data_IF_184659052617
#
_entry.id   IF_184659052617
#
_cell.length_a   1.000
_cell.length_b   1.000
_cell.length_c   1.000
_cell.angle_alpha   90.00
_cell.angle_beta   90.00
_cell.angle_gamma   90.00
#
_symmetry.space_group_name_H-M   'P 1'
#
loop_
_entity.id
_entity.type
_entity.pdbx_description
1 polymer ?
#
# COMPACT_ATOMS: atom_id res chain seq x y z
N UNK A 1 -16.82 -18.86 -31.77
CA UNK A 1 -15.66 -18.16 -31.12
C UNK A 1 -15.69 -17.43 -30.22
N UNK A 2 -16.60 -16.76 -30.17
CA UNK A 2 -16.86 -16.10 -29.31
C UNK A 2 -17.78 -16.46 -28.43
N UNK A 3 -18.56 -17.48 -28.45
CA UNK A 3 -18.92 -18.18 -27.21
C UNK A 3 -17.86 -19.05 -26.70
N UNK A 4 -16.55 -19.41 -27.09
CA UNK A 4 -15.73 -20.07 -26.18
C UNK A 4 -15.05 -18.77 -25.43
N UNK A 5 -14.70 -17.54 -25.97
CA UNK A 5 -13.83 -16.49 -24.50
C UNK A 5 -15.23 -16.21 -23.49
N UNK A 6 -16.26 -16.63 -24.20
CA UNK A 6 -17.40 -15.99 -22.92
C UNK A 6 -17.55 -17.02 -21.77
N UNK A 7 -17.30 -18.13 -22.72
CA UNK A 7 -17.81 -19.59 -21.37
C UNK A 7 -16.32 -19.64 -20.82
N UNK A 8 -14.95 -19.16 -21.06
CA UNK A 8 -14.25 -19.28 -20.13
C UNK A 8 -14.04 -18.03 -18.81
N UNK A 9 -14.84 -16.66 -19.61
CA UNK A 9 -15.08 -15.69 -18.44
C UNK A 9 -16.41 -15.63 -17.69
N UNK A 10 -17.43 -16.79 -18.06
CA UNK A 10 -18.37 -17.18 -17.23
C UNK A 10 -17.97 -18.05 -16.23
N UNK A 11 -17.40 -18.69 -16.59
CA UNK A 11 -16.46 -20.45 -16.10
C UNK A 11 -15.14 -19.94 -14.46
N UNK A 12 -14.71 -18.61 -14.50
CA UNK A 12 -13.84 -17.98 -13.80
C UNK A 12 -14.75 -17.67 -12.59
N UNK A 13 -13.95 -18.44 -11.37
CA UNK A 13 -14.59 -18.32 -10.09
C UNK A 13 -14.07 -17.03 -9.14
N UNK A 14 -14.46 -17.13 -8.20
CA UNK A 14 -14.10 -15.58 -7.49
C UNK A 14 -12.51 -15.36 -6.89
N UNK A 15 -12.31 -16.90 -6.39
CA UNK A 15 -10.97 -17.08 -6.23
C UNK A 15 -9.69 -16.82 -7.45
N UNK A 16 -10.06 -17.22 -8.37
CA UNK A 16 -9.47 -16.93 -9.82
C UNK A 16 -9.78 -15.52 -10.19
N UNK A 17 -10.52 -14.79 -10.07
CA UNK A 17 -10.53 -13.36 -10.40
C UNK A 17 -9.68 -12.76 -9.64
N UNK A 18 -9.97 -13.08 -7.91
CA UNK A 18 -9.14 -12.09 -7.22
C UNK A 18 -7.30 -12.48 -7.20
N UNK A 19 -6.82 -13.84 -7.75
CA UNK A 19 -5.28 -14.37 -8.37
C UNK A 19 -5.25 -14.07 -9.28
N UNK A 20 -5.88 -13.11 -10.32
CA UNK A 20 -5.66 -12.88 -11.80
C UNK A 20 -5.25 -11.59 -11.24
N UNK A 21 -6.19 -10.41 -10.75
CA UNK A 21 -6.02 -9.13 -9.79
C UNK A 21 -4.38 -9.18 -9.33
N UNK A 22 -4.47 -9.85 -8.26
CA UNK A 22 -3.37 -10.24 -7.62
C UNK A 22 -2.06 -10.41 -8.62
N UNK A 23 -2.03 -10.97 -9.23
CA UNK A 23 -1.15 -11.08 -10.63
C UNK A 23 -0.74 -10.16 -11.06
N UNK A 24 -1.87 -9.54 -11.53
CA UNK A 24 -1.60 -7.97 -12.50
C UNK A 24 -1.29 -6.74 -11.43
N UNK A 25 -1.31 -6.55 -10.15
CA UNK A 25 -1.12 -5.83 -9.57
C UNK A 25 0.18 -5.99 -9.04
N UNK A 26 0.95 -7.45 -8.76
CA UNK A 26 2.35 -7.78 -8.20
C UNK A 26 3.24 -7.72 -9.61
N UNK A 27 3.17 -7.98 -10.75
CA UNK A 27 3.38 -7.83 -12.21
C UNK A 27 3.84 -6.12 -12.28
N UNK A 28 2.82 -5.27 -12.15
CA UNK A 28 2.84 -4.19 -12.00
C UNK A 28 4.34 -3.54 -11.09
N UNK A 29 4.14 -3.74 -9.88
CA UNK A 29 5.19 -3.28 -8.37
C UNK A 29 6.50 -4.04 -8.96
N UNK A 30 6.71 -5.66 -10.09
CA UNK A 30 7.64 -5.98 -10.32
C UNK A 30 8.60 -4.75 -11.26
N UNK A 31 7.78 -3.91 -12.20
CA UNK A 31 8.19 -3.65 -13.31
C UNK A 31 8.26 -1.87 -12.49
N UNK A 32 7.64 -1.41 -11.60
CA UNK A 32 8.07 -0.32 -10.60
C UNK A 32 9.51 -0.76 -9.96
N UNK A 33 9.66 -1.86 -9.28
CA UNK A 33 10.61 -1.94 -8.82
C UNK A 33 12.34 -1.81 -9.65
N UNK A 34 11.85 -2.62 -10.88
CA UNK A 34 12.79 -2.24 -12.03
C UNK A 34 12.82 -1.20 -12.32
N UNK A 35 12.34 0.05 -12.22
CA UNK A 35 12.44 1.33 -12.80
C UNK A 35 13.49 2.16 -11.27
N UNK A 36 12.99 1.91 -10.11
CA UNK A 36 13.33 2.32 -9.05
C UNK A 36 14.98 1.75 -8.80
N UNK A 37 15.35 0.58 -9.47
CA UNK A 37 16.40 0.16 -9.71
C UNK A 37 17.21 0.85 -10.38
N UNK A 38 17.00 1.36 -11.81
CA UNK A 38 17.76 2.29 -12.59
C UNK A 38 17.64 3.63 -12.07
N UNK A 39 17.47 4.45 -11.06
CA UNK A 39 17.03 5.33 -10.99
C UNK A 39 18.35 6.18 -9.84
N UNK A 40 18.19 7.24 -9.45
CA UNK A 40 19.47 7.29 -8.64
C UNK A 40 19.34 7.26 -6.58
N UNK A 41 20.34 7.10 -6.07
CA UNK A 41 19.74 6.71 -4.92
C UNK A 41 18.97 7.96 -4.03
N UNK A 42 19.03 9.10 -4.71
CA UNK A 42 18.22 10.13 -4.34
C UNK A 42 16.73 10.01 -4.26
N UNK A 43 16.60 9.71 -5.86
CA UNK A 43 15.13 9.49 -6.09
C UNK A 43 14.42 7.75 -6.06
N UNK A 44 15.20 6.77 -5.19
CA UNK A 44 15.03 5.94 -4.83
C UNK A 44 14.44 5.88 -3.46
N UNK A 45 14.91 7.48 -2.57
CA UNK A 45 14.48 7.56 -1.84
C UNK A 45 13.42 8.21 -1.02
N UNK A 46 13.29 9.45 -2.19
CA UNK A 46 12.11 9.42 -2.79
C UNK A 46 10.64 8.73 -2.60
N UNK A 47 11.19 7.63 -3.71
CA UNK A 47 10.04 6.75 -3.69
C UNK A 47 9.76 5.84 -2.89
N UNK A 48 10.84 5.78 -1.96
CA UNK A 48 11.01 4.35 -1.14
C UNK A 48 9.11 4.26 -0.04
N UNK A 49 8.36 5.41 0.49
CA UNK A 49 7.47 5.44 0.75
C UNK A 49 6.51 4.80 0.06
N UNK A 50 6.08 5.22 -1.63
CA UNK A 50 5.13 4.52 -2.63
C UNK A 50 5.43 3.28 -2.70
N UNK A 51 6.74 2.88 -3.05
CA UNK A 51 7.00 1.45 -2.82
C UNK A 51 6.75 0.56 -1.86
N UNK A 52 6.80 1.26 -0.43
CA UNK A 52 6.72 0.50 0.56
C UNK A 52 5.04 0.06 0.77
N UNK A 53 4.27 1.16 0.65
CA UNK A 53 2.74 1.36 0.57
C UNK A 53 2.13 0.43 -0.86
N UNK A 54 2.90 0.07 -1.64
CA UNK A 54 2.22 -0.40 -2.70
C UNK A 54 2.57 -2.21 -2.35
N UNK A 55 3.30 -2.26 -1.42
CA UNK A 55 3.94 -3.75 -1.09
C UNK A 55 3.24 -4.20 0.22
N UNK A 56 2.45 -3.40 1.31
CA UNK A 56 1.13 -3.20 1.98
C UNK A 56 -0.12 -3.76 0.99
N UNK A 57 -0.43 -3.00 0.48
CA UNK A 57 -1.39 -2.96 -0.57
C UNK A 57 -1.64 -4.69 -1.12
N UNK A 58 -0.33 -4.96 -1.89
CA UNK A 58 -0.17 -6.43 -2.47
C UNK A 58 -0.47 -7.37 -1.30
N UNK A 59 0.18 -7.32 0.30
CA UNK A 59 0.10 -8.34 1.03
C UNK A 59 -1.34 -7.85 1.97
N UNK A 60 -2.12 -6.45 1.73
CA UNK A 60 -3.42 -6.96 1.99
C UNK A 60 -4.62 -7.51 1.19
N UNK A 61 -4.07 -7.37 -0.28
CA UNK A 61 -5.10 -8.17 -1.07
C UNK A 61 -4.76 -9.72 -1.07
N UNK A 62 -3.89 -10.21 -0.43
CA UNK A 62 -4.02 -11.76 -0.03
C UNK A 62 -4.89 -12.29 0.49
N UNK A 63 -5.29 -11.26 1.64
CA UNK A 63 -6.27 -11.07 2.25
C UNK A 63 -7.53 -10.77 2.35
N UNK A 64 -8.03 -10.16 1.17
CA UNK A 64 -8.90 -9.55 1.01
C UNK A 64 -9.62 -10.66 0.30
N UNK A 65 -11.22 -10.09 0.55
CA UNK A 65 -12.16 -11.25 -0.69
C UNK A 65 -12.75 -10.02 -1.22
N UNK A 66 -12.65 -10.01 -2.18
CA UNK A 66 -12.97 -9.02 -3.34
C UNK A 66 -14.11 -9.33 -4.03
N UNK A 67 -15.31 -8.89 -4.26
CA UNK A 67 -16.94 -8.96 -5.32
C UNK A 67 -16.25 -9.46 -6.65
N UNK A 68 -16.66 -10.32 -7.62
CA UNK A 68 -16.43 -10.37 -9.03
C UNK A 68 -16.51 -8.42 -9.45
N UNK A 69 -17.51 -8.24 -8.97
CA UNK A 69 -17.67 -6.80 -9.56
C UNK A 69 -16.24 -6.26 -9.30
N UNK A 70 -15.65 -5.84 -8.32
CA UNK A 70 -14.91 -5.03 -7.51
C UNK A 70 -13.64 -5.77 -8.57
N UNK A 71 -13.16 -7.16 -8.68
CA UNK A 71 -12.25 -7.53 -9.53
C UNK A 71 -12.42 -7.37 -10.56
N UNK A 72 -13.39 -7.13 -11.19
CA UNK A 72 -13.47 -7.46 -12.69
C UNK A 72 -13.25 -5.47 -13.06
N UNK A 73 -13.70 -4.89 -12.21
CA UNK A 73 -13.53 -2.94 -12.55
C UNK A 73 -12.00 -2.85 -12.15
N UNK A 74 -11.38 -3.57 -11.53
CA UNK A 74 -9.83 -3.12 -10.80
C UNK A 74 -8.89 -4.15 -12.24
N UNK A 75 -9.84 -5.15 -12.92
CA UNK A 75 -8.81 -5.58 -13.95
C UNK A 75 -9.21 -4.88 -15.17
N UNK A 76 -9.70 -4.04 -15.28
CA UNK A 76 -10.28 -2.58 -16.90
C UNK A 76 -8.83 -1.82 -16.53
N UNK A 77 -8.62 -1.82 -15.20
CA UNK A 77 -7.58 -0.55 -15.07
C UNK A 77 -6.03 -1.06 -15.89
N UNK A 78 -5.17 -0.47 -16.50
CA UNK A 78 -3.97 -0.67 -16.85
C UNK A 78 -2.82 -0.67 -15.78
N UNK A 79 -3.17 0.30 -14.60
CA UNK A 79 -2.33 0.05 -13.69
C UNK A 79 -3.42 0.16 -12.05
N UNK A 80 -3.38 -0.86 -11.83
CA UNK A 80 -4.54 -1.34 -10.59
C UNK A 80 -4.07 -1.11 -9.49
N UNK A 81 -3.02 -1.12 -9.39
CA UNK A 81 -1.93 -1.18 -7.69
C UNK A 81 -1.58 0.56 -7.86
N UNK A 82 -1.32 1.38 -8.98
CA UNK A 82 -0.90 2.38 -8.77
C UNK A 82 -2.57 3.57 -8.35
N UNK A 83 -3.20 2.69 -9.03
CA UNK A 83 -5.24 3.63 -8.75
C UNK A 83 -5.11 3.17 -7.42
N UNK A 84 -4.87 1.80 -6.46
CA UNK A 84 -5.01 2.25 -5.37
C UNK A 84 -4.10 2.99 -4.67
N UNK A 85 -2.76 3.38 -4.95
CA UNK A 85 -2.27 4.04 -4.01
C UNK A 85 -2.21 5.54 -4.04
N UNK A 86 -2.54 5.94 -5.55
CA UNK A 86 -3.58 7.41 -5.33
C UNK A 86 -4.97 7.51 -4.66
N UNK A 87 -5.60 6.37 -4.44
CA UNK A 87 -6.88 6.08 -3.59
C UNK A 87 -6.21 6.62 -2.27
N UNK A 88 -4.97 5.69 -1.62
CA UNK A 88 -4.29 5.83 -0.28
C UNK A 88 -3.71 7.37 -0.05
N UNK A 89 -3.35 8.10 -1.30
CA UNK A 89 -2.79 9.21 -1.15
C UNK A 89 -3.78 10.16 -0.73
N UNK A 90 -5.14 10.12 -1.38
CA UNK A 90 -6.28 10.91 -1.05
C UNK A 90 -6.62 10.77 0.06
N UNK A 91 -6.63 9.61 0.93
CA UNK A 91 -7.37 9.37 2.14
C UNK A 91 -6.37 9.94 3.32
N UNK A 92 -4.71 10.52 3.10
CA UNK A 92 -3.94 10.55 3.97
C UNK A 92 -4.67 11.63 4.46
N UNK A 93 -4.89 12.34 4.52
CA UNK A 93 -5.56 13.87 5.05
C UNK A 93 -5.57 13.79 7.08
N UNK A 94 -5.29 12.14 6.89
CA UNK A 94 -5.27 12.05 9.00
C UNK A 94 -3.49 11.76 9.33
N UNK A 95 -2.40 10.67 8.02
CA UNK A 95 -1.65 10.90 8.54
C UNK A 95 -0.75 11.44 8.52
N UNK A 96 -0.71 12.65 8.63
CA UNK A 96 0.19 13.47 8.75
C UNK A 96 -0.08 14.20 10.75
N UNK A 97 -1.38 13.93 10.56
CA UNK A 97 -1.98 14.35 11.86
C UNK A 97 -1.88 13.75 13.07
N UNK A 98 -1.71 12.30 12.69
CA UNK A 98 -1.41 10.94 13.46
C UNK A 98 0.42 11.51 13.70
N UNK A 99 1.12 11.22 12.90
CA UNK A 99 2.20 11.92 12.85
C UNK A 99 3.07 12.54 13.74
N UNK A 100 2.45 13.86 13.60
CA UNK A 100 2.15 15.14 14.78
C UNK A 100 2.16 14.65 15.91
N UNK A 101 1.07 13.81 16.00
CA UNK A 101 -0.03 13.45 17.56
C UNK A 101 1.18 12.53 18.39
N UNK A 102 1.96 11.62 16.73
CA UNK A 102 3.03 11.23 17.91
C UNK A 102 4.41 11.46 18.19
N UNK A 103 4.51 12.41 17.26
CA UNK A 103 5.99 13.58 17.89
C UNK A 103 5.50 14.00 19.05
N UNK A 104 4.01 14.95 19.19
CA UNK A 104 4.19 14.96 20.33
C UNK A 104 3.96 14.47 21.83
N UNK A 105 3.25 13.58 21.51
CA UNK A 105 3.04 12.56 23.03
C UNK A 105 4.40 11.93 22.98
N UNK A 106 5.65 11.94 21.90
CA UNK A 106 7.13 11.68 22.46
C UNK A 106 7.74 12.62 23.18
N UNK A 107 7.27 13.98 23.03
CA UNK A 107 7.86 15.18 23.29
C UNK A 107 7.68 15.16 24.65
N UNK A 108 6.19 14.88 24.69
CA UNK A 108 6.04 14.90 26.24
C UNK A 108 6.29 13.81 27.49
N UNK A 109 6.27 12.53 26.67
CA UNK A 109 7.32 11.59 27.22
C UNK A 109 8.60 11.70 27.67
N UNK A 110 9.76 12.25 26.92
CA UNK A 110 10.95 12.62 26.94
C UNK A 110 10.52 13.94 28.26
N UNK A 111 9.75 14.51 28.14
CA UNK A 111 9.91 16.19 29.30
C UNK A 111 9.78 15.10 30.85
N UNK A 112 8.41 14.56 30.96
CA UNK A 112 8.48 13.03 32.06
C UNK A 112 9.91 12.28 32.29
N UNK A 113 10.55 12.32 31.59
CA UNK A 113 11.65 11.04 31.82
C UNK A 113 12.60 11.99 32.20
N UNK A 114 13.22 13.21 31.37
CA UNK A 114 13.75 14.35 32.44
C UNK A 114 13.48 14.73 33.62
N UNK A 115 12.32 15.25 33.56
CA UNK A 115 12.03 15.50 34.89
C UNK A 115 12.53 14.38 36.12
N UNK A 116 11.79 13.14 35.81
CA UNK A 116 12.22 11.98 37.03
C UNK A 116 13.60 11.76 36.74
N UNK A 117 14.63 11.75 35.73
CA UNK A 117 16.03 11.99 35.84
C UNK A 117 16.21 13.02 37.07
N UNK A 118 16.05 14.21 36.55
CA UNK A 118 16.26 15.35 37.32
C UNK A 118 16.13 15.26 38.82
N UNK A 119 14.77 14.87 38.97
CA UNK A 119 14.26 14.23 40.61
C UNK A 119 15.01 13.68 40.98
N UNK A 120 15.59 12.06 40.31
CA UNK A 120 16.52 11.00 41.03
C UNK A 120 17.84 11.51 41.12
N UNK A 121 18.77 12.72 40.25
CA UNK A 121 20.16 13.42 40.37
C UNK A 121 20.21 14.27 41.59
N UNK A 122 19.21 14.56 42.24
CA UNK A 122 18.61 15.69 43.22
C UNK A 122 18.99 15.03 44.62
N UNK A 123 18.84 13.66 44.51
CA UNK A 123 19.19 12.84 45.44
C UNK A 123 20.23 12.31 45.78
#
# INVERSE_FOLDING_TARGET
MLRSKERKLVSITNAELNTLLYRKMFAEQKRYRQRLLAMTPEEILRSAYEFTIKEDILLSLEYSDLTDKQCQAMLKSAHPLQDAFDAWEKHEGSHMAEVQSIIERCADTAIQNNHSKSHREER
#
